data_IF_238223483808
#
_entry.id   IF_238223483808
#
_cell.length_a   1.000
_cell.length_b   1.000
_cell.length_c   1.000
_cell.angle_alpha   90.00
_cell.angle_beta   90.00
_cell.angle_gamma   90.00
#
_symmetry.space_group_name_H-M   'P 1'
#
loop_
_entity.id
_entity.type
_entity.pdbx_description
1 polymer ?
#
# COMPACT_ATOMS: atom_id res chain seq x y z
N UNK A 1 10.81 24.84 0.19
CA UNK A 1 10.20 23.16 0.45
C UNK A 1 9.17 23.17 -0.26
N UNK A 2 8.11 23.80 1.01
CA UNK A 2 6.71 23.93 0.57
C UNK A 2 6.35 24.21 -0.64
N UNK A 3 6.33 25.57 -1.16
CA UNK A 3 6.12 25.65 -2.29
C UNK A 3 6.25 24.90 -3.32
N UNK A 4 6.91 24.16 -3.33
CA UNK A 4 7.61 23.05 -4.35
C UNK A 4 6.34 22.13 -4.32
N UNK A 5 6.09 21.54 -2.96
CA UNK A 5 5.45 20.57 -2.54
C UNK A 5 3.86 20.83 -3.29
N UNK A 6 3.45 22.13 -3.12
CA UNK A 6 2.28 22.56 -3.21
C UNK A 6 1.98 22.69 -4.89
N UNK A 7 3.16 23.13 -5.65
CA UNK A 7 3.17 23.16 -6.87
C UNK A 7 2.90 21.93 -7.32
N UNK A 8 2.89 20.36 -6.91
CA UNK A 8 3.09 19.28 -7.69
C UNK A 8 2.06 18.78 -8.23
N UNK A 9 1.94 19.14 -9.65
CA UNK A 9 0.91 18.43 -10.27
C UNK A 9 1.26 17.70 -11.49
N UNK A 10 0.43 16.73 -12.21
CA UNK A 10 0.83 15.96 -13.47
C UNK A 10 2.03 15.31 -12.67
N UNK A 11 2.99 14.96 -13.54
CA UNK A 11 4.59 13.64 -13.33
C UNK A 11 5.16 13.53 -12.26
N UNK A 12 5.07 15.07 -11.47
CA UNK A 12 5.97 14.91 -10.12
C UNK A 12 4.99 14.38 -8.89
N UNK A 13 3.46 14.71 -9.20
CA UNK A 13 3.11 13.97 -8.43
C UNK A 13 2.35 12.44 -8.21
N UNK A 14 2.63 12.01 -9.66
CA UNK A 14 2.52 10.79 -10.00
C UNK A 14 4.63 10.18 -9.53
N UNK A 15 5.17 10.18 -9.53
CA UNK A 15 6.78 10.38 -8.86
C UNK A 15 6.97 10.04 -7.77
N UNK A 16 6.41 11.27 -6.82
CA UNK A 16 6.57 11.20 -5.55
C UNK A 16 5.70 10.24 -4.72
N UNK A 17 4.24 10.06 -5.32
CA UNK A 17 3.11 9.03 -5.20
C UNK A 17 4.04 7.24 -5.47
N UNK A 18 4.73 7.37 -6.06
CA UNK A 18 4.95 5.97 -6.71
C UNK A 18 6.12 5.95 -5.62
N UNK A 19 7.35 6.83 -4.95
CA UNK A 19 8.22 6.70 -4.31
C UNK A 19 8.09 6.50 -3.07
N UNK A 20 6.87 7.72 -2.56
CA UNK A 20 6.33 7.03 -0.69
C UNK A 20 5.58 5.67 -1.12
N UNK A 21 4.58 5.31 -1.86
CA UNK A 21 4.26 4.04 -1.81
C UNK A 21 5.42 2.83 -1.61
N UNK A 22 6.57 3.14 -2.36
CA UNK A 22 7.46 1.87 -2.85
C UNK A 22 8.32 1.50 -1.38
N UNK A 23 8.32 3.25 -0.64
CA UNK A 23 8.79 2.86 0.90
C UNK A 23 8.17 2.44 1.94
N UNK A 24 6.64 2.66 1.73
CA UNK A 24 5.36 2.34 2.63
C UNK A 24 5.66 0.44 2.55
N UNK A 25 6.03 -0.17 1.53
CA UNK A 25 5.79 -1.38 1.66
C UNK A 25 7.20 -2.04 1.49
N UNK A 26 8.45 -1.54 1.47
CA UNK A 26 9.76 -2.21 1.67
C UNK A 26 10.13 -2.85 2.32
N UNK A 27 9.80 -2.46 3.71
CA UNK A 27 10.43 -3.24 4.92
C UNK A 27 9.10 -3.42 6.15
N UNK A 28 7.85 -3.48 5.57
CA UNK A 28 6.37 -4.02 5.93
C UNK A 28 6.44 -3.09 7.60
N UNK A 29 6.68 -1.90 7.65
CA UNK A 29 6.52 -1.32 8.79
C UNK A 29 8.02 -1.03 9.54
N UNK A 30 9.28 -1.21 8.87
CA UNK A 30 10.25 -1.06 9.26
C UNK A 30 10.79 0.46 9.11
N UNK A 31 12.28 0.97 9.80
CA UNK A 31 12.68 2.45 9.23
C UNK A 31 12.55 3.04 8.22
N UNK A 32 12.67 2.31 6.72
CA UNK A 32 11.72 3.01 5.30
C UNK A 32 10.75 3.08 5.33
N UNK A 33 9.40 2.28 5.89
CA UNK A 33 8.01 2.84 5.92
C UNK A 33 8.04 4.44 6.88
N UNK A 34 8.17 3.77 8.04
CA UNK A 34 8.17 4.80 9.04
C UNK A 34 8.58 6.41 8.74
N UNK A 35 9.83 6.25 7.47
CA UNK A 35 10.65 7.60 7.15
C UNK A 35 9.35 8.45 6.35
N UNK A 36 8.80 6.88 5.32
CA UNK A 36 7.63 8.11 4.16
C UNK A 36 6.74 8.22 5.37
N UNK A 37 6.32 7.37 6.67
CA UNK A 37 4.98 8.05 7.11
C UNK A 37 5.09 9.06 7.81
N UNK A 38 6.40 9.34 8.69
CA UNK A 38 6.70 10.63 9.21
C UNK A 38 6.69 11.98 8.29
N UNK A 39 7.41 11.65 7.05
CA UNK A 39 7.05 12.37 5.79
C UNK A 39 5.86 13.37 5.83
N UNK A 40 4.49 12.17 5.41
CA UNK A 40 3.36 12.24 5.28
C UNK A 40 2.93 12.88 6.50
N UNK A 41 3.14 12.97 7.75
CA UNK A 41 2.12 13.65 8.90
C UNK A 41 3.08 15.07 9.32
N UNK A 42 4.49 14.88 8.85
CA UNK A 42 5.32 16.28 8.70
C UNK A 42 4.34 17.20 7.86
N UNK A 43 3.90 16.88 6.53
CA UNK A 43 3.09 17.56 5.54
C UNK A 43 1.47 18.39 6.10
N UNK A 44 1.05 17.79 6.81
CA UNK A 44 -0.18 18.13 7.46
C UNK A 44 0.02 19.06 8.19
N UNK A 45 0.82 19.68 9.02
CA UNK A 45 1.10 21.19 9.56
C UNK A 45 1.12 22.17 8.41
N UNK A 46 1.29 21.93 7.28
CA UNK A 46 1.19 22.64 6.04
C UNK A 46 -0.20 22.56 5.50
N UNK A 47 -0.53 22.20 5.38
CA UNK A 47 -2.37 21.75 4.91
C UNK A 47 -2.10 21.05 3.58
N UNK A 48 -0.82 20.15 3.54
CA UNK A 48 -0.67 19.35 2.40
C UNK A 48 -1.05 17.91 2.90
N UNK A 49 -2.31 17.60 2.27
CA UNK A 49 -2.96 16.34 2.60
C UNK A 49 -2.48 15.16 1.78
N UNK A 50 -1.94 15.38 0.62
CA UNK A 50 -2.22 14.11 -0.55
C UNK A 50 -1.34 13.32 -0.82
N UNK A 51 0.67 13.65 0.03
CA UNK A 51 1.10 12.77 0.20
C UNK A 51 0.85 11.65 1.46
N UNK A 52 0.11 11.99 2.42
CA UNK A 52 -0.66 11.34 3.58
C UNK A 52 -1.74 10.63 2.87
N UNK A 53 -2.41 10.73 2.13
CA UNK A 53 -3.32 9.78 1.62
C UNK A 53 -2.87 8.83 0.78
N UNK A 54 -1.37 9.19 -0.46
CA UNK A 54 -0.44 7.98 -1.20
C UNK A 54 -0.13 7.05 -0.21
N UNK A 55 0.57 7.70 0.90
CA UNK A 55 1.26 6.64 2.30
C UNK A 55 0.00 5.67 2.99
N UNK A 56 -0.93 6.51 3.51
CA UNK A 56 -2.17 5.58 3.93
C UNK A 56 -2.34 4.12 2.18
N UNK A 57 -3.11 4.77 1.27
CA UNK A 57 -3.39 4.07 0.15
C UNK A 57 -2.20 3.10 0.29
N UNK A 58 -1.24 3.28 -0.19
CA UNK A 58 -0.06 2.57 -0.56
C UNK A 58 0.03 0.86 1.16
N UNK A 59 0.43 1.44 2.40
CA UNK A 59 0.29 0.75 3.32
C UNK A 59 -0.65 -0.39 3.59
N UNK A 60 -1.97 -0.27 2.58
CA UNK A 60 -2.97 -1.14 2.87
C UNK A 60 -2.93 -1.87 2.26
N UNK A 61 -1.83 -1.46 1.14
CA UNK A 61 -1.76 -2.77 -0.22
C UNK A 61 -1.05 -4.02 -0.40
N UNK A 62 0.18 -4.45 0.70
CA UNK A 62 0.62 -5.19 0.54
C UNK A 62 -0.12 -6.25 1.11
N UNK A 63 -0.69 -6.67 2.37
CA UNK A 63 -1.44 -7.10 3.09
C UNK A 63 -2.36 -7.66 1.97
N UNK A 64 -3.35 -6.45 1.48
CA UNK A 64 -4.88 -7.02 0.79
C UNK A 64 -4.14 -7.96 -0.09
N UNK A 65 -3.17 -7.13 -0.98
CA UNK A 65 -2.68 -8.07 -2.50
C UNK A 65 -2.63 -9.38 -2.01
N UNK A 66 -1.50 -9.84 -1.32
CA UNK A 66 -1.27 -10.97 -0.89
C UNK A 66 -2.93 -11.95 -0.48
N UNK A 67 -2.96 -11.12 0.41
CA UNK A 67 -4.22 -12.21 0.58
C UNK A 67 -5.45 -12.29 -0.22
N UNK A 68 -5.28 -11.29 -1.24
CA UNK A 68 -6.30 -11.67 -2.85
C UNK A 68 -5.28 -13.02 -3.69
N UNK A 69 -3.76 -12.63 -3.67
CA UNK A 69 -2.85 -13.80 -4.58
C UNK A 69 -2.91 -14.91 -3.70
N UNK A 70 -3.34 -15.42 -2.75
CA UNK A 70 -3.43 -16.73 -1.65
C UNK A 70 -4.84 -17.41 -2.15
N UNK A 71 -5.78 -16.61 -2.74
CA UNK A 71 -7.19 -16.89 -2.97
C UNK A 71 -7.34 -17.35 -5.34
N UNK A 72 -6.43 -16.22 -5.75
CA UNK A 72 -6.53 -16.37 -7.04
C UNK A 72 -5.57 -17.31 -7.43
N UNK A 73 -4.21 -17.74 -6.80
CA UNK A 73 -3.13 -18.28 -6.89
C UNK A 73 -2.63 -19.55 -5.86
N UNK A 74 -3.85 -20.36 -5.52
CA UNK A 74 -3.59 -20.90 -4.26
C UNK A 74 -2.78 -22.23 -3.80
N UNK A 75 -2.39 -22.80 -5.29
CA UNK A 75 -1.21 -23.35 -5.43
C UNK A 75 -0.21 -22.84 -5.64
N UNK A 76 0.50 -21.50 -5.51
CA UNK A 76 1.51 -21.08 -5.87
C UNK A 76 2.15 -20.99 -3.88
N UNK A 77 0.89 -21.36 -3.05
CA UNK A 77 1.09 -20.88 -1.76
C UNK A 77 0.90 -21.72 -0.81
N UNK A 78 1.50 -21.72 0.56
CA UNK A 78 1.78 -22.96 0.76
C UNK A 78 0.71 -22.84 1.71
N UNK A 79 0.12 -24.19 2.94
CA UNK A 79 -1.15 -24.49 3.87
C UNK A 79 -0.83 -23.33 4.71
N UNK A 80 0.67 -22.87 5.27
CA UNK A 80 0.54 -21.63 6.24
C UNK A 80 0.24 -20.13 5.67
N UNK A 81 0.61 -20.12 4.57
CA UNK A 81 0.51 -18.74 3.61
C UNK A 81 -0.70 -18.59 3.45
N UNK A 82 -1.56 -19.83 2.86
CA UNK A 82 -3.16 -19.39 2.73
C UNK A 82 -4.12 -19.33 3.77
N UNK A 83 -3.88 -19.79 5.32
CA UNK A 83 -3.97 -18.92 6.71
C UNK A 83 -3.49 -17.95 6.84
N UNK A 84 -2.77 -17.77 6.68
CA UNK A 84 -1.94 -16.08 7.14
C UNK A 84 -2.86 -15.08 5.89
N UNK A 85 -3.35 -15.68 4.70
CA UNK A 85 -3.66 -15.03 4.12
C UNK A 85 -5.33 -14.44 4.39
N UNK A 86 -5.93 -15.22 5.23
CA UNK A 86 -7.03 -15.01 5.67
C UNK A 86 -7.08 -13.48 6.69
N UNK A 87 -5.71 -13.80 8.02
CA UNK A 87 -5.73 -12.82 8.72
C UNK A 87 -5.11 -11.46 7.92
N UNK A 88 -4.34 -11.37 6.76
CA UNK A 88 -3.71 -10.48 6.01
C UNK A 88 -5.48 -9.93 5.40
N UNK A 89 -6.44 -10.32 5.31
CA UNK A 89 -7.49 -9.11 4.74
C UNK A 89 -7.13 -7.92 6.01
N UNK A 90 -7.63 -8.47 7.09
CA UNK A 90 -7.87 -7.94 8.22
C UNK A 90 -6.92 -7.22 8.99
N UNK A 91 -5.49 -7.42 8.31
CA UNK A 91 -4.50 -6.19 8.45
C UNK A 91 -4.39 -4.87 7.64
N UNK A 92 -4.82 -5.48 6.26
CA UNK A 92 -4.64 -4.95 5.00
C UNK A 92 -5.81 -3.79 5.35
N UNK A 93 -7.15 -4.20 5.56
CA UNK A 93 -8.19 -3.27 5.71
C UNK A 93 -8.00 -2.08 6.85
N UNK A 94 -6.87 -2.71 8.24
CA UNK A 94 -6.93 -1.49 9.18
C UNK A 94 -5.50 -0.83 8.97
N UNK A 95 -4.94 -0.83 7.76
CA UNK A 95 -3.74 -0.09 7.46
C UNK A 95 -2.23 -0.77 8.56
N UNK A 96 -2.28 -2.20 8.84
CA UNK A 96 -1.22 -3.09 9.29
C UNK A 96 -0.24 -3.81 8.50
N UNK A 97 0.37 -3.10 7.93
CA UNK A 97 1.40 -3.46 6.81
C UNK A 97 2.17 -5.06 7.22
N UNK A 98 2.72 -4.88 8.64
CA UNK A 98 3.12 -6.09 8.75
C UNK A 98 2.60 -7.26 8.59
N UNK A 99 1.30 -7.93 8.02
CA UNK A 99 0.41 -8.67 7.83
C UNK A 99 1.53 -9.50 6.32
N UNK A 100 2.18 -8.91 5.73
CA UNK A 100 2.55 -9.27 4.61
C UNK A 100 4.01 -10.18 5.03
N UNK A 101 4.87 -10.04 6.17
CA UNK A 101 5.99 -10.49 7.01
C UNK A 101 5.76 -12.19 6.34
N UNK A 102 5.05 -12.47 6.89
CA UNK A 102 4.99 -14.35 7.42
C UNK A 102 5.47 -14.55 5.20
N UNK A 103 4.92 -13.73 4.61
CA UNK A 103 4.72 -13.89 2.92
C UNK A 103 6.55 -13.55 2.28
N UNK A 104 6.80 -12.49 2.54
CA UNK A 104 8.00 -11.73 2.63
C UNK A 104 9.27 -12.36 3.05
N UNK A 105 8.88 -13.42 4.43
CA UNK A 105 9.83 -14.26 5.14
C UNK A 105 9.90 -15.69 4.13
N UNK A 106 8.90 -16.27 3.35
CA UNK A 106 8.69 -17.45 2.92
C UNK A 106 9.49 -17.52 1.37
N UNK A 107 9.16 -16.32 0.83
CA UNK A 107 9.48 -15.52 -0.67
C UNK A 107 10.14 -14.11 -0.67
N UNK A 108 11.19 -13.63 -0.20
CA UNK A 108 11.67 -12.28 -0.37
C UNK A 108 11.52 -11.69 -1.58
N UNK A 109 12.63 -12.45 -2.48
CA UNK A 109 12.90 -11.94 -3.75
C UNK A 109 11.62 -11.16 -4.55
N UNK A 110 10.35 -12.28 -4.83
CA UNK A 110 9.21 -12.28 -5.51
C UNK A 110 8.12 -11.52 -4.94
N UNK A 111 8.38 -11.56 -3.34
CA UNK A 111 6.82 -10.47 -2.28
C UNK A 111 7.61 -9.42 -2.66
N UNK A 112 8.48 -8.91 -1.85
CA UNK A 112 8.74 -7.48 -1.67
C UNK A 112 8.36 -6.66 -3.04
N UNK A 113 9.08 -6.89 -3.83
CA UNK A 113 9.53 -6.26 -5.42
C UNK A 113 8.08 -6.25 -5.53
N UNK A 114 6.82 -7.49 -5.86
CA UNK A 114 5.40 -6.92 -5.83
C UNK A 114 4.68 -6.12 -5.36
N UNK A 115 5.21 -6.52 -3.70
CA UNK A 115 4.25 -5.70 -2.92
C UNK A 115 4.09 -3.83 -2.97
N UNK A 116 6.27 -3.91 -3.60
CA UNK A 116 6.54 -2.13 -3.58
C UNK A 116 5.97 -2.06 -4.92
N UNK A 117 5.84 -2.90 -6.00
CA UNK A 117 5.09 -2.28 -7.02
C UNK A 117 3.73 -1.91 -7.36
N UNK A 118 2.80 -3.08 -6.19
CA UNK A 118 1.71 -2.73 -6.10
C UNK A 118 1.53 -1.10 -5.53
N UNK A 119 2.44 -1.07 -4.05
CA UNK A 119 2.29 -0.38 -3.03
C UNK A 119 2.36 1.40 -4.00
N UNK A 120 3.43 1.00 -4.97
CA UNK A 120 3.73 2.63 -5.59
C UNK A 120 2.65 2.88 -6.25
N UNK A 121 2.09 2.11 -6.90
CA UNK A 121 0.91 2.53 -8.18
C UNK A 121 -0.27 2.90 -7.48
N UNK A 122 -0.45 2.47 -5.81
CA UNK A 122 -1.65 3.10 -4.89
C UNK A 122 -1.13 4.53 -4.61
N UNK A 123 0.24 4.50 -4.35
CA UNK A 123 0.60 6.24 -3.97
C UNK A 123 0.66 7.01 -5.28
N UNK A 124 0.79 6.32 -6.42
CA UNK A 124 0.44 7.36 -7.59
C UNK A 124 -0.48 7.76 -8.19
N UNK A 125 -1.32 6.83 -7.81
CA UNK A 125 -2.93 7.06 -8.27
C UNK A 125 -3.37 7.46 -7.02
N UNK A 126 -3.56 7.62 -5.94
CA UNK A 126 -4.00 8.22 -4.75
C UNK A 126 -3.54 9.77 -5.13
N UNK A 127 -2.08 9.82 -5.65
CA UNK A 127 -1.71 11.60 -5.46
C UNK A 127 -2.01 11.97 -6.96
N UNK A 128 -2.27 11.34 -8.33
CA UNK A 128 -3.12 11.62 -9.41
C UNK A 128 -4.72 11.99 -9.68
N UNK A 129 -4.87 11.25 -8.18
CA UNK A 129 -6.74 11.48 -7.95
C UNK A 129 -6.75 12.91 -7.11
N UNK A 130 -5.68 13.10 -6.76
CA UNK A 130 -6.16 14.38 -5.58
C UNK A 130 -6.33 14.24 -4.24
N UNK A 131 -6.50 12.56 -4.33
CA UNK A 131 -7.15 11.70 -2.61
C UNK A 131 -5.79 12.57 -1.76
N UNK A 132 -6.90 13.32 -1.15
CA UNK A 132 -5.98 14.24 0.68
C UNK A 132 -6.43 13.14 1.65
N UNK A 133 -5.84 13.04 2.91
CA UNK A 133 -6.14 12.42 4.11
C UNK A 133 -5.52 13.43 5.25
N UNK A 134 -6.36 13.55 6.07
CA UNK A 134 -6.32 14.94 7.11
C UNK A 134 -6.11 14.21 8.65
N UNK A 135 -6.20 12.60 8.74
CA UNK A 135 -5.98 11.80 9.61
C UNK A 135 -4.55 11.47 9.66
N UNK A 136 -3.57 11.13 10.30
CA UNK A 136 -2.49 10.91 10.55
C UNK A 136 -2.54 9.19 11.37
N UNK A 137 -3.94 8.03 10.39
CA UNK A 137 -4.35 7.01 10.52
C UNK A 137 -4.86 6.21 9.21
N UNK A 138 -4.60 4.97 8.59
CA UNK A 138 -5.08 4.58 7.42
C UNK A 138 -5.68 3.62 7.96
N UNK A 139 -6.36 2.64 7.14
CA UNK A 139 -7.29 1.60 7.09
C UNK A 139 -8.70 2.18 6.97
N UNK A 140 -9.50 1.27 7.00
CA UNK A 140 -11.27 1.45 7.04
C UNK A 140 -11.37 2.48 7.53
N UNK A 141 -11.09 2.55 8.97
CA UNK A 141 -12.05 3.20 9.71
C UNK A 141 -11.76 4.96 9.81
N UNK A 142 -10.58 4.98 9.27
CA UNK A 142 -10.52 6.73 7.96
C UNK A 142 -11.56 7.29 7.88
N UNK A 143 -12.63 5.90 7.22
CA UNK A 143 -13.68 5.84 6.34
C UNK A 143 -14.97 6.43 6.56
N UNK A 144 -15.28 6.86 8.18
CA UNK A 144 -16.15 6.64 9.22
C UNK A 144 -15.82 8.01 9.34
N UNK A 145 -15.10 8.32 9.66
CA UNK A 145 -14.70 10.12 10.00
C UNK A 145 -14.75 11.24 9.20
N UNK A 146 -15.43 11.86 9.51
CA UNK A 146 -16.75 12.96 8.58
C UNK A 146 -15.25 13.84 7.61
N UNK A 147 -15.34 14.29 6.51
CA UNK A 147 -14.16 15.31 5.81
C UNK A 147 -13.29 14.82 6.22
N UNK A 148 -12.46 13.26 6.61
CA UNK A 148 -11.40 13.17 6.56
C UNK A 148 -10.72 12.46 5.35
N UNK A 149 -11.16 12.21 4.74
CA UNK A 149 -10.95 11.72 3.42
C UNK A 149 -11.53 12.65 1.99
N UNK A 150 -10.60 13.19 1.23
CA UNK A 150 -10.96 13.99 -0.05
C UNK A 150 -10.78 13.12 -1.05
N UNK A 151 -11.65 13.02 -2.32
CA UNK A 151 -11.26 12.09 -3.05
C UNK A 151 -11.52 10.79 -3.36
N UNK A 152 -12.16 10.50 -2.00
CA UNK A 152 -12.80 8.78 -1.51
C UNK A 152 -13.07 7.82 -2.65
N UNK A 153 -13.22 8.41 -3.42
CA UNK A 153 -13.56 7.16 -5.07
C UNK A 153 -12.23 7.18 -5.54
N UNK A 154 -11.46 7.88 -5.76
CA UNK A 154 -10.31 8.24 -6.35
C UNK A 154 -9.13 7.04 -5.15
N UNK A 155 -9.26 7.78 -4.07
CA UNK A 155 -8.14 6.89 -3.08
C UNK A 155 -8.88 5.49 -3.29
N UNK A 156 -10.16 4.92 -2.95
CA UNK A 156 -10.71 3.40 -2.96
C UNK A 156 -10.21 2.87 -4.41
N UNK A 157 -9.91 3.43 -5.59
CA UNK A 157 -9.77 3.27 -6.52
C UNK A 157 -8.14 2.57 -6.53
N UNK A 158 -7.08 3.75 -6.09
CA UNK A 158 -5.97 3.46 -6.10
C UNK A 158 -5.44 2.44 -5.27
N UNK A 159 -6.42 2.17 -3.91
CA UNK A 159 -6.27 0.65 -3.01
C UNK A 159 -6.00 -0.13 -3.82
N UNK A 160 -7.63 -0.25 -4.51
CA UNK A 160 -8.03 -1.43 -5.84
C UNK A 160 -6.76 -1.61 -6.59
N UNK A 161 -6.21 -0.87 -7.20
CA UNK A 161 -5.61 -1.11 -8.50
C UNK A 161 -3.85 -1.57 -7.64
N UNK A 162 -3.69 -0.90 -6.37
CA UNK A 162 -2.33 -1.60 -6.04
C UNK A 162 -2.45 -3.33 -5.32
N UNK A 163 -3.57 -2.97 -4.63
CA UNK A 163 -4.05 -4.70 -4.39
C UNK A 163 -3.95 -5.37 -5.17
N UNK A 164 -4.64 -5.10 -6.78
CA UNK A 164 -4.61 -5.58 -7.93
C UNK A 164 -2.97 -6.02 -8.11
N UNK A 165 -2.33 -5.07 -8.92
CA UNK A 165 -0.75 -5.03 -9.10
C UNK A 165 -0.09 -6.33 -8.28
N UNK A 166 -0.03 -5.99 -6.50
CA UNK A 166 0.83 -7.04 -5.77
C UNK A 166 -0.08 -8.31 -6.17
N UNK A 167 -1.19 -8.79 -6.25
CA UNK A 167 -1.67 -10.08 -6.36
C UNK A 167 -1.00 -10.37 -7.64
N UNK A 168 -1.47 -9.64 -8.92
CA UNK A 168 -0.56 -10.23 -10.11
C UNK A 168 0.34 -10.62 -10.68
N UNK A 169 1.26 -9.51 -9.65
CA UNK A 169 3.03 -9.71 -9.71
C UNK A 169 3.55 -10.94 -8.73
N UNK A 170 2.68 -10.99 -7.59
CA UNK A 170 3.67 -11.92 -6.92
C UNK A 170 2.85 -13.54 -7.67
N UNK A 171 1.47 -13.54 -7.87
CA UNK A 171 1.09 -14.78 -8.40
C UNK A 171 1.82 -14.88 -10.14
N UNK A 172 2.29 -13.91 -10.73
CA UNK A 172 2.94 -14.73 -11.75
C UNK A 172 4.55 -14.61 -11.36
N UNK A 173 5.18 -14.12 -10.80
CA UNK A 173 6.39 -14.81 -9.98
C UNK A 173 6.96 -15.47 -9.26
N UNK A 174 5.37 -16.42 -8.02
CA UNK A 174 5.62 -17.35 -7.16
C UNK A 174 5.60 -18.24 -8.06
N UNK A 175 6.68 -19.37 -7.85
CA UNK A 175 6.57 -20.63 -8.49
C UNK A 175 4.93 -21.87 -7.51
N UNK A 176 5.19 -22.72 -8.41
CA UNK A 176 4.14 -23.79 -7.60
C UNK A 176 4.89 -24.26 -6.42
N UNK A 177 3.79 -24.42 -5.90
CA UNK A 177 4.62 -25.67 -4.49
C UNK A 177 4.73 -26.69 -5.06
N UNK A 178 5.34 -27.55 -4.86
CA UNK A 178 5.71 -28.71 -5.02
C UNK A 178 5.38 -29.35 -3.80
N UNK A 179 3.95 -30.07 -3.54
CA UNK A 179 3.59 -31.44 -2.91
C UNK A 179 4.70 -31.81 -2.51
N UNK A 180 5.23 -31.69 -1.22
CA UNK A 180 5.97 -33.17 -0.54
C UNK A 180 5.04 -34.13 0.15
#
# INVERSE_FOLDING_TARGET
MTAWLQGLTGTNALLLGAILGAMMAFDMGGPINKAAYTFGVGLLGSNIFEPQAAIMAAGMTPPLGLALATLLYRNKFSKAEVEAGKAAWVLGISFITEGAIPFAAADPFRVIPSIMAGSAVAGALSMVFNAGLRAPHGGIFVLFIPNAVEGLVGYMAAILAGTVVTALLVGLLKKRVDEA
#
